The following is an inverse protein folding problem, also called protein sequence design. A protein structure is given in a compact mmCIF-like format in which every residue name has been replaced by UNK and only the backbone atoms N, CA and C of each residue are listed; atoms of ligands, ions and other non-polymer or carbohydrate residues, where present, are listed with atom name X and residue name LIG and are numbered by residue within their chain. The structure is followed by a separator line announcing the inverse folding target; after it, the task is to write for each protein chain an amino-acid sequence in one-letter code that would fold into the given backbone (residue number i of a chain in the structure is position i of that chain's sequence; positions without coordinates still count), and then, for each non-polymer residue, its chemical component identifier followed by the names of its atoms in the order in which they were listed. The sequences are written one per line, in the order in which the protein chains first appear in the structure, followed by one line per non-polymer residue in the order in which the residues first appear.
data_IF_642396258873
#
_entry.id   IF_642396258873
#
_cell.length_a   1.000
_cell.length_b   1.000
_cell.length_c   1.000
_cell.angle_alpha   90.00
_cell.angle_beta   90.00
_cell.angle_gamma   90.00
#
_symmetry.space_group_name_H-M   'P 1'
#
loop_
_entity.id
_entity.type
_entity.pdbx_description
1 polymer ?
#
# COMPACT_ATOMS: atom_id res chain seq x y z
N UNK A 1 1.26 -1.52 -1.85
CA UNK A 1 2.35 -2.06 -1.29
C UNK A 1 1.86 -3.52 -2.68
N UNK A 2 3.11 -4.29 -3.17
CA UNK A 2 2.27 -5.12 -3.95
C UNK A 2 3.95 -6.51 -3.55
N UNK A 3 3.13 -8.42 -3.81
CA UNK A 3 3.53 -9.01 -3.65
C UNK A 3 4.24 -9.34 -2.18
N UNK A 4 3.27 -8.90 -1.31
CA UNK A 4 3.33 -9.51 0.14
C UNK A 4 3.50 -10.74 0.36
N UNK A 5 4.39 -11.02 1.01
CA UNK A 5 4.34 -12.93 1.31
C UNK A 5 3.50 -12.96 2.86
N UNK A 6 2.39 -13.68 3.24
CA UNK A 6 2.19 -14.00 4.57
C UNK A 6 2.38 -15.45 4.48
N UNK A 7 2.55 -16.08 6.15
CA UNK A 7 2.15 -17.15 6.44
C UNK A 7 0.96 -18.10 6.31
N UNK A 8 -0.05 -17.19 6.13
CA UNK A 8 -1.42 -17.03 5.92
C UNK A 8 -2.30 -16.42 5.17
N UNK A 9 -3.68 -16.79 5.33
CA UNK A 9 -4.78 -15.46 4.73
C UNK A 9 -4.80 -14.72 5.97
N UNK A 10 -4.04 -14.03 6.44
CA UNK A 10 -4.64 -12.91 7.86
C UNK A 10 -4.35 -11.75 7.15
N UNK A 11 -5.58 -10.73 8.00
CA UNK A 11 -5.51 -9.35 7.95
C UNK A 11 -4.17 -9.11 8.91
N UNK A 12 -3.25 -8.55 8.19
CA UNK A 12 -1.80 -8.01 9.18
C UNK A 12 -2.12 -6.29 9.61
N UNK A 13 -2.96 -5.97 8.05
CA UNK A 13 -3.45 -4.57 8.75
C UNK A 13 -4.42 -4.51 8.92
N UNK A 14 -5.23 -3.71 9.76
CA UNK A 14 -6.55 -2.80 10.53
C UNK A 14 -6.94 -1.92 10.11
N UNK A 15 -8.34 -1.58 9.38
CA UNK A 15 -8.57 -0.46 9.76
C UNK A 15 -8.92 0.26 11.77
N UNK A 16 -8.43 1.51 11.16
CA UNK A 16 -8.18 2.31 12.32
C UNK A 16 -6.98 1.98 13.08
N UNK A 17 -6.11 1.24 13.20
CA UNK A 17 -5.04 1.20 13.48
C UNK A 17 -4.07 2.34 13.16
N UNK A 18 -3.07 2.53 14.08
CA UNK A 18 -2.66 3.62 13.66
C UNK A 18 -0.37 2.68 13.24
N UNK A 19 0.00 3.31 11.96
CA UNK A 19 1.18 2.82 11.52
C UNK A 19 2.10 3.90 11.52
N UNK A 20 3.57 3.73 11.59
CA UNK A 20 4.18 4.41 11.20
C UNK A 20 4.52 4.38 9.59
N UNK A 21 5.13 5.71 8.85
CA UNK A 21 5.82 5.48 7.54
C UNK A 21 7.24 6.17 7.57
N UNK A 22 8.03 5.06 6.76
CA UNK A 22 9.35 5.73 7.05
C UNK A 22 9.52 6.18 5.42
N UNK A 23 10.18 7.09 6.02
CA UNK A 23 10.21 7.58 4.00
C UNK A 23 12.49 7.66 4.03
N UNK A 24 12.64 7.38 3.08
CA UNK A 24 14.25 7.47 3.55
C UNK A 24 14.82 6.92 4.27
N UNK A 25 14.40 5.63 5.06
CA UNK A 25 15.16 5.57 6.94
C UNK A 25 14.98 6.26 7.35
N UNK A 26 14.24 7.22 7.59
CA UNK A 26 13.70 8.01 8.64
C UNK A 26 12.69 7.71 8.94
N UNK A 27 12.01 7.25 10.01
CA UNK A 27 10.57 7.14 11.12
C UNK A 27 10.34 8.39 11.09
N UNK A 28 8.93 9.02 10.48
CA UNK A 28 8.23 10.19 10.73
C UNK A 28 7.59 10.31 11.51
N UNK A 29 6.40 9.30 11.75
CA UNK A 29 5.01 10.02 12.32
C UNK A 29 3.91 9.06 12.29
N UNK A 30 3.00 8.20 13.18
CA UNK A 30 2.23 7.52 12.82
C UNK A 30 0.70 8.41 12.24
N UNK A 31 0.32 7.54 11.19
CA UNK A 31 -0.24 7.67 10.70
C UNK A 31 -1.49 6.72 11.03
N UNK A 32 -3.08 7.58 10.90
CA UNK A 32 -3.88 6.25 10.77
C UNK A 32 -4.69 5.46 9.33
N UNK A 33 -4.62 4.28 9.54
CA UNK A 33 -5.04 3.75 8.88
C UNK A 33 -6.75 3.69 8.53
N UNK A 34 -7.02 4.12 7.39
CA UNK A 34 -8.62 4.54 7.27
C UNK A 34 -9.30 3.63 6.58
N UNK A 35 -8.80 2.86 5.54
CA UNK A 35 -9.18 1.94 4.38
C UNK A 35 -8.07 0.51 3.84
N UNK A 36 -8.25 -0.32 3.88
CA UNK A 36 -7.33 -1.57 3.84
C UNK A 36 -7.97 -2.51 2.73
N UNK A 37 -7.52 -2.38 1.40
CA UNK A 37 -7.83 -3.12 0.68
C UNK A 37 -6.92 -4.04 -0.01
N UNK A 38 -7.19 -5.57 0.55
CA UNK A 38 -6.37 -6.63 0.25
C UNK A 38 -6.66 -7.79 -0.85
N UNK A 39 -5.88 -7.82 -1.50
CA UNK A 39 -6.53 -8.81 -3.25
C UNK A 39 -5.38 -9.15 -3.22
N UNK A 40 -5.56 -10.98 -3.32
CA UNK A 40 -4.54 -12.05 -4.28
C UNK A 40 -3.75 -11.30 -5.41
N UNK A 41 -2.08 -12.09 -5.26
CA UNK A 41 -1.75 -11.66 -6.29
C UNK A 41 -1.96 -12.38 -7.62
N UNK A 42 -1.84 -11.64 -8.57
CA UNK A 42 -2.43 -12.31 -9.71
C UNK A 42 -1.53 -11.90 -10.99
N UNK A 43 -1.74 -13.05 -11.65
CA UNK A 43 -0.82 -13.70 -12.90
C UNK A 43 -1.87 -13.44 -13.60
N UNK A 44 -1.31 -13.04 -14.73
CA UNK A 44 -1.57 -12.26 -16.35
C UNK A 44 -1.55 -14.07 -17.31
N UNK A 45 -2.80 -14.54 -17.47
CA UNK A 45 -3.36 -15.51 -18.47
C UNK A 45 -3.81 -15.31 -19.65
N UNK A 46 -3.31 -16.15 -21.02
CA UNK A 46 -4.31 -15.09 -22.13
C UNK A 46 -5.30 -16.24 -21.93
N UNK A 47 -6.33 -15.29 -21.92
CA UNK A 47 -7.90 -15.96 -22.24
C UNK A 47 -8.33 -17.18 -23.12
N UNK A 48 -8.62 -18.07 -22.93
CA UNK A 48 -8.80 -19.65 -23.94
C UNK A 48 -10.34 -19.29 -24.86
N UNK A 49 -10.95 -18.39 -24.60
CA UNK A 49 -11.97 -17.99 -24.90
C UNK A 49 -11.76 -16.37 -26.13
N UNK A 50 -10.87 -15.59 -25.93
CA UNK A 50 -10.56 -14.65 -26.68
C UNK A 50 -8.95 -14.30 -26.38
N UNK A 51 -8.72 -14.57 -27.53
CA UNK A 51 -6.66 -14.84 -27.37
C UNK A 51 -6.21 -13.00 -27.90
N UNK A 52 -6.88 -12.12 -27.78
CA UNK A 52 -7.24 -11.06 -27.72
C UNK A 52 -6.83 -10.04 -26.11
N UNK A 53 -7.53 -11.09 -25.03
CA UNK A 53 -7.54 -10.54 -23.87
C UNK A 53 -6.64 -11.10 -23.66
N UNK A 54 -6.22 -10.87 -22.12
CA UNK A 54 -5.63 -11.24 -20.46
C UNK A 54 -6.41 -11.23 -19.54
N UNK A 55 -6.82 -12.82 -18.90
CA UNK A 55 -7.32 -12.88 -17.74
C UNK A 55 -6.50 -13.08 -16.17
N UNK A 56 -6.91 -12.03 -15.12
CA UNK A 56 -6.08 -12.94 -14.14
C UNK A 56 -6.48 -13.72 -13.49
N UNK A 57 -5.68 -14.20 -13.44
CA UNK A 57 -5.80 -15.20 -12.30
C UNK A 57 -4.98 -15.72 -10.95
N UNK A 58 -5.39 -16.33 -9.95
CA UNK A 58 -4.86 -16.66 -8.96
C UNK A 58 -3.74 -17.99 -9.01
N UNK A 59 -2.49 -17.45 -9.18
CA UNK A 59 -1.07 -18.35 -9.38
C UNK A 59 -0.95 -19.64 -8.08
N UNK A 60 -1.57 -21.08 -7.93
CA UNK A 60 -1.68 -21.63 -6.73
C UNK A 60 -0.36 -22.01 -6.28
N UNK A 61 0.92 -21.48 -6.86
CA UNK A 61 2.26 -21.58 -6.62
C UNK A 61 2.87 -20.59 -5.89
N UNK A 62 2.10 -19.65 -5.77
CA UNK A 62 2.38 -17.90 -4.70
C UNK A 62 1.28 -18.22 -3.93
N UNK A 63 1.06 -19.14 -2.81
CA UNK A 63 0.12 -19.05 -1.81
C UNK A 63 0.62 -17.94 -0.82
N UNK A 64 -0.78 -17.27 -0.15
CA UNK A 64 -0.48 -16.11 0.32
C UNK A 64 0.10 -15.33 0.10
N UNK A 65 0.22 -14.86 -1.40
CA UNK A 65 1.02 -13.30 -1.87
C UNK A 65 -0.43 -12.77 -2.12
N UNK A 66 -0.07 -11.10 -1.46
CA UNK A 66 -1.21 -10.45 -1.63
C UNK A 66 -0.51 -8.63 -2.30
N UNK A 67 -1.56 -8.35 -2.90
CA UNK A 67 -1.20 -7.13 -2.71
C UNK A 67 -2.64 -5.66 -1.66
N UNK A 68 -1.93 -5.33 -1.18
CA UNK A 68 -2.22 -3.97 -0.45
C UNK A 68 -2.29 -2.96 -1.09
N UNK A 69 -3.37 -2.23 -0.75
CA UNK A 69 -4.12 -1.11 -1.18
C UNK A 69 -4.39 -0.05 0.15
N UNK A 70 -3.42 0.92 0.82
CA UNK A 70 -3.47 1.23 1.99
C UNK A 70 -4.03 2.29 2.16
N UNK A 71 -5.33 3.38 2.19
CA UNK A 71 -5.83 4.34 2.62
C UNK A 71 -5.03 5.34 3.99
N UNK A 72 -4.01 5.85 4.16
CA UNK A 72 -3.53 6.30 5.41
C UNK A 72 -4.17 8.02 5.58
N UNK A 73 -4.57 8.50 6.38
CA UNK A 73 -4.47 9.78 7.02
C UNK A 73 -3.61 10.39 8.02
N UNK A 74 -3.41 11.68 8.04
CA UNK A 74 -3.22 12.63 8.96
C UNK A 74 -3.26 14.30 8.55
N UNK A 75 -2.90 14.76 9.18
CA UNK A 75 -2.94 16.40 9.61
C UNK A 75 -1.66 16.62 8.22
N UNK A 76 -1.63 17.55 7.35
CA UNK A 76 -0.72 17.56 6.50
C UNK A 76 -0.55 19.39 6.46
N UNK A 77 0.79 20.06 6.36
CA UNK A 77 0.67 21.60 5.80
C UNK A 77 0.99 21.67 4.96
N UNK A 78 -0.31 21.87 3.53
CA UNK A 78 -0.44 22.75 2.44
C UNK A 78 0.64 23.58 2.07
N UNK A 79 1.57 23.06 1.26
CA UNK A 79 2.52 24.33 0.58
C UNK A 79 2.18 24.15 -0.91
N UNK A 80 3.00 25.45 -1.56
CA UNK A 80 2.58 25.75 -2.85
C UNK A 80 3.15 24.63 -3.59
N UNK A 81 4.52 23.97 -3.14
CA UNK A 81 4.73 22.94 -3.65
C UNK A 81 4.07 21.44 -3.74
N UNK A 82 2.75 21.62 -2.50
CA UNK A 82 2.00 20.50 -2.11
C UNK A 82 2.08 19.56 -0.97
N UNK A 83 1.60 19.24 -0.32
CA UNK A 83 1.36 18.50 0.72
C UNK A 83 2.37 18.01 1.68
N UNK A 84 2.72 18.30 2.76
CA UNK A 84 3.63 18.26 3.41
C UNK A 84 2.90 17.61 4.97
N UNK A 85 4.05 16.02 5.30
CA UNK A 85 3.63 15.48 6.51
C UNK A 85 5.12 15.11 7.38
N UNK A 86 5.15 15.44 8.22
CA UNK A 86 6.91 14.97 9.20
C UNK A 86 7.73 16.05 8.36
N UNK A 87 7.46 17.12 7.56
CA UNK A 87 8.67 17.74 7.06
C UNK A 87 8.75 17.05 5.67
N UNK A 88 8.43 16.52 5.30
CA UNK A 88 8.39 15.74 3.56
C UNK A 88 7.20 16.03 2.84
N UNK A 89 7.91 16.32 1.48
CA UNK A 89 6.62 16.51 0.86
C UNK A 89 6.12 15.18 0.28
N UNK A 90 4.88 14.73 0.36
CA UNK A 90 4.18 14.10 -0.08
C UNK A 90 3.76 13.91 -1.30
N UNK A 91 4.38 12.86 -2.35
CA UNK A 91 3.83 12.85 -4.12
C UNK A 91 3.64 11.54 -4.48
N UNK A 92 3.17 11.74 -5.29
CA UNK A 92 2.76 10.19 -6.03
C UNK A 92 4.00 9.50 -6.71
N UNK A 93 4.52 8.41 -6.73
CA UNK A 93 5.58 7.67 -6.77
C UNK A 93 6.96 7.79 -5.92
N UNK A 94 6.53 8.60 -4.18
CA UNK A 94 7.45 8.19 -3.76
C UNK A 94 7.60 7.18 -2.81
N UNK A 95 8.91 6.58 -2.56
CA UNK A 95 8.65 4.74 -2.09
C UNK A 95 8.66 5.30 -0.95
N UNK A 96 8.07 4.48 -0.02
CA UNK A 96 7.72 4.42 1.60
C UNK A 96 7.56 3.32 2.28
N UNK A 97 7.77 3.05 3.72
CA UNK A 97 7.68 1.85 3.93
C UNK A 97 6.50 2.03 5.08
N UNK A 98 6.01 0.98 5.28
CA UNK A 98 4.99 1.39 6.03
C UNK A 98 5.11 0.04 7.63
N UNK A 99 5.43 0.26 8.29
CA UNK A 99 5.67 -0.33 9.96
C UNK A 99 4.53 -0.10 10.78
N UNK A 100 4.16 -1.45 11.25
CA UNK A 100 3.70 -1.52 12.21
C UNK A 100 4.39 -2.23 13.44
N UNK A 101 3.57 -2.94 14.12
CA UNK A 101 3.99 -3.57 15.31
C UNK A 101 4.80 -5.35 14.74
N UNK A 102 4.14 -5.62 14.02
CA UNK A 102 5.02 -6.97 13.96
C UNK A 102 4.56 -6.85 12.14
N UNK A 103 5.36 -6.09 11.12
CA UNK A 103 5.25 -6.07 10.07
C UNK A 103 5.97 -4.57 9.43
N UNK A 104 6.73 -4.73 8.16
CA UNK A 104 7.60 -3.65 7.95
C UNK A 104 7.34 -4.12 6.16
N UNK A 105 6.30 -3.25 5.59
CA UNK A 105 6.27 -3.07 3.94
C UNK A 105 5.94 -2.42 3.39
N UNK A 106 7.15 -2.31 1.87
CA UNK A 106 7.74 -1.26 1.52
C UNK A 106 6.73 -1.04 0.24
N UNK A 107 6.38 -0.15 0.05
CA UNK A 107 5.68 0.89 -0.83
C UNK A 107 5.50 1.87 -1.85
N UNK A 108 4.59 2.17 -2.50
CA UNK A 108 4.68 3.91 -3.30
C UNK A 108 3.53 4.48 -3.04
N UNK A 109 3.75 5.63 -3.29
CA UNK A 109 2.36 6.40 -2.92
C UNK A 109 1.96 6.66 -4.29
N UNK A 110 0.73 5.82 -4.22
CA UNK A 110 -0.43 6.15 -5.23
C UNK A 110 -1.36 7.14 -5.73
N UNK A 111 -1.58 7.67 -5.00
CA UNK A 111 -2.70 8.52 -4.84
C UNK A 111 -2.17 9.86 -3.61
N UNK A 112 -2.41 11.20 -3.85
CA UNK A 112 -2.60 11.73 -3.01
C UNK A 112 -3.58 12.84 -2.89
N UNK A 113 -4.99 12.95 -1.81
CA UNK A 113 -5.56 13.73 -2.05
C UNK A 113 -5.88 14.44 -0.59
N UNK A 114 -5.93 15.77 -0.35
CA UNK A 114 -6.27 16.96 0.70
C UNK A 114 -7.78 16.83 0.73
N UNK A 115 -8.39 16.64 2.03
CA UNK A 115 -9.68 16.78 2.40
C UNK A 115 -9.86 17.88 3.60
N UNK A 116 -10.47 18.78 2.93
CA UNK A 116 -10.96 20.10 3.88
C UNK A 116 -12.25 19.55 5.05
#
# INVERSE_FOLDING_TARGET
MRGIKLSKDSNVLKEGDKSFITIRNVPYTKLEIVKVVKTYWQTPMPNPKDLTQSIAATDPTTPYTFNFLVTLKDNAIVTPDGPVIGGNKIKIGLPIELEGYNYKFGGIVSDVKVID
#
